data_IF_759883830451
#
_entry.id   IF_759883830451
#
_cell.length_a   1.000
_cell.length_b   1.000
_cell.length_c   1.000
_cell.angle_alpha   90.00
_cell.angle_beta   90.00
_cell.angle_gamma   90.00
#
_symmetry.space_group_name_H-M   'P 1'
#
loop_
_entity.id
_entity.type
_entity.pdbx_description
1 polymer ?
#
# COMPACT_ATOMS: atom_id res chain seq x y z
N UNK A 1 -1.93 1.30 0.28
CA UNK A 1 -1.21 1.86 1.01
C UNK A 1 -0.31 3.23 0.40
N UNK A 2 -0.46 3.94 0.59
CA UNK A 2 0.52 5.27 1.01
C UNK A 2 0.59 6.48 1.66
N UNK A 3 1.36 7.05 2.46
CA UNK A 3 1.37 7.46 3.46
C UNK A 3 2.61 9.05 3.83
N UNK A 4 2.26 9.99 2.42
CA UNK A 4 2.96 10.85 1.88
C UNK A 4 2.22 12.18 2.47
N UNK A 5 1.77 12.98 3.09
CA UNK A 5 1.01 13.76 3.29
C UNK A 5 1.73 15.22 2.54
N UNK A 6 2.78 14.82 1.92
CA UNK A 6 3.09 16.22 1.13
C UNK A 6 2.62 16.32 0.04
N UNK A 7 1.93 15.19 -0.68
CA UNK A 7 1.00 14.65 -2.03
C UNK A 7 -0.27 14.69 -1.72
N UNK A 8 -1.24 15.05 -0.48
CA UNK A 8 -2.08 15.26 -0.18
C UNK A 8 -2.89 16.41 -1.42
N UNK A 9 -4.21 16.51 -1.90
CA UNK A 9 -4.92 17.59 -2.55
C UNK A 9 -5.49 17.90 -1.39
N UNK A 10 -5.97 19.21 -1.42
CA UNK A 10 -6.99 19.40 -0.35
C UNK A 10 -8.36 18.90 -0.99
N UNK A 11 -8.57 18.78 -1.93
CA UNK A 11 -9.95 18.28 -2.88
C UNK A 11 -9.71 16.82 -2.52
N UNK A 12 -10.33 16.74 -1.54
CA UNK A 12 -11.16 14.80 -1.54
C UNK A 12 -11.26 14.05 -3.04
N UNK A 13 -11.83 15.02 -3.63
CA UNK A 13 -12.01 14.14 -5.03
C UNK A 13 -11.31 14.51 -6.18
N UNK A 14 -9.93 14.90 -5.77
CA UNK A 14 -9.16 15.03 -6.69
C UNK A 14 -8.93 13.55 -7.49
N UNK A 15 -8.32 13.45 -8.54
CA UNK A 15 -8.46 12.26 -9.48
C UNK A 15 -7.39 11.57 -9.00
N UNK A 16 -7.27 9.97 -8.99
CA UNK A 16 -5.84 9.67 -8.34
C UNK A 16 -4.79 9.89 -9.47
N UNK A 17 -3.39 10.14 -8.44
CA UNK A 17 -2.24 10.34 -9.08
C UNK A 17 -1.66 8.61 -9.97
N UNK A 18 -1.16 8.99 -11.34
CA UNK A 18 -0.78 7.54 -11.61
C UNK A 18 0.13 6.95 -10.70
N UNK A 19 1.42 7.40 -10.01
CA UNK A 19 1.94 6.62 -9.44
C UNK A 19 1.67 6.38 -7.85
N UNK A 20 0.37 7.25 -7.45
CA UNK A 20 -0.02 6.87 -6.33
C UNK A 20 -1.17 4.99 -6.24
N UNK A 21 -1.65 5.15 -7.45
CA UNK A 21 -2.00 4.14 -8.23
C UNK A 21 -1.25 2.89 -8.77
N UNK A 22 0.14 3.02 -9.63
CA UNK A 22 0.63 1.99 -9.32
C UNK A 22 1.63 1.37 -8.15
N UNK A 23 1.66 2.48 -7.24
CA UNK A 23 2.38 2.18 -6.20
C UNK A 23 1.57 0.94 -5.49
N UNK A 24 -0.14 1.25 -5.12
CA UNK A 24 -0.90 1.21 -4.25
C UNK A 24 -1.40 -0.82 -5.04
N UNK A 25 -1.41 -0.48 -6.53
CA UNK A 25 -1.41 -1.87 -6.86
C UNK A 25 -0.43 -2.75 -6.90
N UNK A 26 0.60 -2.68 -6.50
CA UNK A 26 2.07 -3.31 -6.77
C UNK A 26 1.57 -3.65 -5.11
N UNK A 27 1.20 -3.15 -4.21
CA UNK A 27 1.17 -3.52 -2.68
C UNK A 27 0.08 -4.60 -3.33
N UNK A 28 -1.17 -4.47 -3.58
CA UNK A 28 -2.07 -5.15 -3.23
C UNK A 28 -2.16 -6.26 -4.01
N UNK A 29 -1.16 -6.42 -5.16
CA UNK A 29 -0.80 -7.67 -6.30
C UNK A 29 0.23 -8.45 -5.29
N UNK A 30 1.18 -8.08 -4.34
CA UNK A 30 2.29 -9.13 -3.82
C UNK A 30 1.73 -9.31 -2.51
N UNK A 31 0.48 -8.40 -1.74
CA UNK A 31 0.12 -9.05 -0.61
C UNK A 31 -1.32 -10.21 -1.02
N UNK A 32 -1.64 -9.75 -2.28
CA UNK A 32 -2.76 -11.07 -2.40
C UNK A 32 -2.23 -12.02 -2.67
N UNK A 33 -0.86 -12.17 -3.17
CA UNK A 33 -0.03 -13.56 -3.48
C UNK A 33 1.02 -14.06 -2.56
N UNK A 34 1.28 -13.21 -1.21
CA UNK A 34 1.96 -13.33 0.05
C UNK A 34 3.43 -13.79 -0.45
N UNK A 35 4.12 -12.60 -1.38
CA UNK A 35 4.71 -12.14 -1.91
C UNK A 35 6.02 -11.40 -0.75
N UNK A 36 5.99 -12.14 0.38
CA UNK A 36 6.79 -11.54 1.41
C UNK A 36 8.20 -11.29 0.98
N UNK A 37 8.60 -11.92 0.38
CA UNK A 37 10.15 -11.55 -0.71
C UNK A 37 10.15 -10.48 -1.14
N UNK A 38 9.58 -10.19 -1.80
CA UNK A 38 8.82 -8.62 -2.47
C UNK A 38 8.72 -7.66 -1.67
N UNK A 39 8.33 -7.96 -0.77
CA UNK A 39 7.27 -6.69 0.14
C UNK A 39 8.28 -6.42 1.39
N UNK A 40 9.38 -7.35 1.30
CA UNK A 40 10.75 -6.90 2.59
C UNK A 40 11.24 -5.88 1.69
N UNK A 41 11.31 -6.05 0.55
CA UNK A 41 12.49 -5.17 -0.32
C UNK A 41 11.47 -4.10 -0.97
N UNK A 42 10.52 -3.90 -0.28
CA UNK A 42 9.79 -2.70 -1.63
C UNK A 42 10.35 -1.16 -1.71
N UNK A 43 10.88 -1.02 -1.64
CA UNK A 43 12.03 0.37 -1.43
C UNK A 43 12.69 0.52 -2.53
N UNK A 44 13.11 -1.03 -3.12
CA UNK A 44 13.88 -1.14 -4.25
C UNK A 44 12.87 -1.81 -5.24
N UNK A 45 11.71 -2.66 -5.13
CA UNK A 45 11.17 -3.27 -5.97
C UNK A 45 9.68 -2.68 -6.44
N UNK A 46 8.89 -1.59 -5.25
CA UNK A 46 7.82 -1.01 -5.34
C UNK A 46 7.98 0.12 -6.49
N UNK A 47 7.17 0.52 -7.26
CA UNK A 47 7.19 1.90 -8.63
C UNK A 47 6.80 2.64 -6.89
N UNK A 48 7.66 3.73 -7.27
CA UNK A 48 7.89 5.33 -6.45
C UNK A 48 7.51 4.86 -4.73
N UNK A 49 8.25 3.93 -4.11
CA UNK A 49 8.79 3.65 -2.40
C UNK A 49 8.47 4.54 -2.13
N UNK A 50 9.26 5.58 -2.37
CA UNK A 50 9.65 6.94 -1.68
C UNK A 50 8.69 7.99 -1.37
N UNK A 51 8.08 8.28 -2.68
CA UNK A 51 7.02 8.95 -2.91
C UNK A 51 5.71 8.03 -2.25
N UNK A 52 5.49 7.23 -1.93
CA UNK A 52 4.38 6.43 -1.66
C UNK A 52 4.46 6.41 -0.09
N UNK A 53 5.83 5.78 0.39
CA UNK A 53 5.84 5.75 1.59
C UNK A 53 7.70 6.42 1.80
N UNK A 54 7.62 7.88 2.71
CA UNK A 54 8.85 8.23 2.40
C UNK A 54 9.68 7.73 3.65
N UNK A 55 9.18 7.17 4.94
CA UNK A 55 9.71 6.42 6.01
C UNK A 55 9.26 5.44 6.56
N UNK A 56 10.00 4.48 6.28
CA UNK A 56 9.88 3.04 6.23
C UNK A 56 8.64 2.47 7.40
N UNK A 57 8.44 2.73 8.31
CA UNK A 57 7.62 2.57 9.91
C UNK A 57 6.30 2.97 9.18
N UNK A 58 6.06 3.55 8.17
CA UNK A 58 4.95 3.59 7.46
C UNK A 58 4.32 2.54 7.20
N UNK A 59 5.33 1.53 6.77
CA UNK A 59 5.17 0.57 5.59
C UNK A 59 5.22 -1.08 6.86
N UNK A 60 6.03 -1.08 8.24
CA UNK A 60 6.09 -1.68 8.71
C UNK A 60 4.78 -2.44 9.50
N UNK A 61 3.76 -1.96 9.49
CA UNK A 61 2.24 -2.27 10.26
C UNK A 61 1.96 -3.65 9.07
N UNK A 62 2.02 -2.95 8.32
CA UNK A 62 1.70 -4.30 6.67
C UNK A 62 2.20 -5.70 7.01
N UNK A 63 3.74 -5.43 6.94
CA UNK A 63 4.34 -6.98 7.04
C UNK A 63 3.99 -7.55 8.17
N UNK A 64 3.64 -6.82 9.59
CA UNK A 64 3.77 -7.04 10.93
C UNK A 64 1.97 -7.96 10.74
N UNK A 65 1.23 -7.51 10.46
CA UNK A 65 -0.08 -8.28 9.78
C UNK A 65 -0.26 -9.02 8.91
N UNK A 66 0.68 -8.68 7.85
CA UNK A 66 0.37 -10.38 6.89
C UNK A 66 1.42 -11.54 7.57
N UNK A 67 2.45 -11.16 8.07
CA UNK A 67 3.36 -12.41 8.79
C UNK A 67 2.26 -12.93 10.19
N UNK A 68 1.38 -12.11 11.00
CA UNK A 68 1.06 -12.81 12.09
C UNK A 68 -0.81 -13.60 11.50
N UNK A 69 -0.91 -13.55 10.29
CA UNK A 69 -2.38 -13.90 9.50
C UNK A 69 -1.78 -15.61 9.47
N UNK A 70 -2.64 -16.38 9.69
CA UNK A 70 -2.99 -17.76 9.30
C UNK A 70 -2.45 -18.14 7.67
N UNK A 71 -1.73 -19.18 7.49
CA UNK A 71 -0.99 -19.55 6.38
C UNK A 71 -2.24 -20.32 5.48
N UNK A 72 -3.12 -20.68 5.89
CA UNK A 72 -4.40 -20.96 5.53
C UNK A 72 -5.62 -20.44 4.98
N UNK A 73 -5.69 -19.08 5.73
CA UNK A 73 -6.74 -17.89 5.45
C UNK A 73 -6.35 -16.89 4.60
N UNK A 74 -7.10 -16.97 3.33
CA UNK A 74 -7.42 -16.42 2.21
C UNK A 74 -7.57 -15.20 2.92
N UNK A 75 -6.70 -14.02 2.08
CA UNK A 75 -6.44 -12.69 2.65
C UNK A 75 -7.42 -11.59 1.43
N UNK A 76 -8.20 -10.82 2.09
CA UNK A 76 -9.33 -10.19 1.89
C UNK A 76 -9.01 -8.81 1.77
N UNK A 77 -9.33 -8.03 0.63
CA UNK A 77 -9.41 -6.37 0.18
C UNK A 77 -11.30 -6.25 0.70
N UNK A 78 -10.59 -5.11 1.83
CA UNK A 78 -11.96 -4.32 2.35
C UNK A 78 -12.03 -3.15 2.12
N UNK A 79 -11.31 -2.22 1.85
CA UNK A 79 -11.64 -1.36 1.22
C UNK A 79 -10.09 -1.02 0.08
N UNK A 80 -10.18 -0.37 -1.02
CA UNK A 80 -9.30 -0.15 -2.01
C UNK A 80 -9.50 1.48 -3.06
N UNK A 81 -9.52 2.36 -2.44
CA UNK A 81 -9.88 3.47 -3.33
C UNK A 81 -8.21 4.61 -2.86
N UNK A 82 -8.24 5.18 -3.94
CA UNK A 82 -7.33 6.73 -3.65
C UNK A 82 -8.51 8.19 -3.24
N UNK A 83 -8.62 8.66 -2.21
CA UNK A 83 -9.08 9.79 -2.39
C UNK A 83 -8.04 10.92 -2.20
N UNK A 84 -8.23 12.44 -2.11
CA UNK A 84 -7.05 13.22 -2.11
C UNK A 84 -5.79 13.20 -3.26
N UNK A 85 -6.30 12.53 -4.28
CA UNK A 85 -4.97 12.23 -5.00
C UNK A 85 -4.30 11.28 -4.70
N UNK A 86 -4.04 11.23 -3.83
CA UNK A 86 -2.83 10.09 -3.41
C UNK A 86 -2.66 9.33 -2.01
N UNK A 87 -3.81 9.82 -1.16
CA UNK A 87 -4.05 8.65 0.25
C UNK A 87 -5.19 7.34 -0.18
N UNK A 88 -4.24 6.68 -0.18
CA UNK A 88 -4.51 5.12 -0.40
C UNK A 88 -5.50 4.46 0.76
N UNK A 89 -6.94 4.01 0.66
CA UNK A 89 -7.37 3.39 1.88
C UNK A 89 -7.21 1.88 1.68
N UNK A 90 -6.10 1.74 1.17
CA UNK A 90 -6.35 -0.12 0.51
C UNK A 90 -6.01 -0.60 2.20
N UNK A 91 -6.88 -1.38 2.34
CA UNK A 91 -7.17 -2.53 3.85
C UNK A 91 -7.04 -4.00 3.65
N UNK A 92 -6.30 -4.44 4.50
CA UNK A 92 -6.79 -5.61 4.19
C UNK A 92 -7.41 -6.58 5.38
N UNK A 93 -7.90 -7.51 5.27
CA UNK A 93 -8.10 -8.80 6.41
C UNK A 93 -7.05 -10.15 5.97
N UNK A 94 -6.64 -10.54 6.99
CA UNK A 94 -5.64 -11.65 7.08
C UNK A 94 -5.98 -12.34 7.93
#
# INVERSE_FOLDING_TARGET
MTHNFNEIDRNKEAPPRAWAVQFRDWIREKVLARDIEALSQYETLAPHAVLGVPRAEHFVPLLIALGSGSTGREIRVLHDTIEHGSLSTLSFKF
#
